data_IF_470866002139
#
_entry.id   IF_470866002139
#
_cell.length_a   1.000
_cell.length_b   1.000
_cell.length_c   1.000
_cell.angle_alpha   90.00
_cell.angle_beta   90.00
_cell.angle_gamma   90.00
#
_symmetry.space_group_name_H-M   'P 1'
#
loop_
_entity.id
_entity.type
_entity.pdbx_description
1 polymer ?
#
# COMPACT_ATOMS: atom_id res chain seq x y z
N UNK A 1 29.59 16.49 -16.69
CA UNK A 1 29.66 17.17 -15.57
C UNK A 1 29.07 18.62 -15.26
N UNK A 2 29.85 19.17 -16.48
CA UNK A 2 29.81 20.74 -16.13
C UNK A 2 28.02 21.43 -16.82
N UNK A 3 27.30 20.68 -17.28
CA UNK A 3 26.29 20.70 -17.66
C UNK A 3 24.98 20.07 -17.06
N UNK A 4 25.63 19.61 -15.52
CA UNK A 4 24.75 19.33 -14.56
C UNK A 4 24.72 20.46 -13.38
N UNK A 5 25.80 21.23 -13.12
CA UNK A 5 26.96 21.98 -12.55
C UNK A 5 26.16 23.46 -12.93
N UNK A 6 25.85 23.87 -14.12
CA UNK A 6 24.95 24.79 -14.67
C UNK A 6 23.41 24.72 -14.28
N UNK A 7 22.86 23.12 -14.32
CA UNK A 7 21.72 23.41 -14.19
C UNK A 7 21.30 23.63 -12.45
N UNK A 8 21.96 22.81 -11.69
CA UNK A 8 21.85 23.09 -10.69
C UNK A 8 22.11 24.34 -10.16
N UNK A 9 23.18 25.03 -10.34
CA UNK A 9 23.93 26.43 -10.30
C UNK A 9 21.97 27.57 -10.73
N UNK A 10 21.37 27.26 -11.38
CA UNK A 10 20.24 28.09 -11.53
C UNK A 10 18.62 27.74 -11.15
N UNK A 11 18.42 26.07 -11.02
CA UNK A 11 17.14 25.75 -10.09
C UNK A 11 17.60 25.61 -8.59
N UNK A 12 18.67 25.72 -8.18
CA UNK A 12 18.90 25.12 -6.93
C UNK A 12 18.07 24.23 -5.87
N UNK A 13 17.50 24.77 -4.76
CA UNK A 13 16.57 24.21 -4.26
C UNK A 13 15.08 23.45 -5.03
N UNK A 14 14.68 24.19 -5.99
CA UNK A 14 14.14 24.27 -7.07
C UNK A 14 13.87 22.70 -7.58
N UNK A 15 14.55 22.71 -8.13
CA UNK A 15 15.72 21.42 -9.20
C UNK A 15 15.28 20.16 -7.77
N UNK A 16 14.77 20.07 -7.18
CA UNK A 16 14.72 18.74 -5.75
C UNK A 16 13.60 18.72 -5.35
N UNK A 17 12.66 19.86 -5.27
CA UNK A 17 11.53 19.79 -5.39
C UNK A 17 10.40 19.74 -6.46
N UNK A 18 11.08 19.42 -7.64
CA UNK A 18 10.32 19.59 -9.02
C UNK A 18 10.55 18.03 -9.64
N UNK A 19 9.34 16.79 -10.37
CA UNK A 19 9.61 15.36 -10.15
C UNK A 19 10.35 16.02 -12.12
N UNK A 20 9.44 17.04 -12.52
CA UNK A 20 9.73 17.08 -13.90
C UNK A 20 11.12 17.58 -14.30
N UNK A 21 11.60 18.55 -12.99
CA UNK A 21 12.81 19.04 -13.49
C UNK A 21 13.96 17.77 -13.13
N UNK A 22 13.65 17.06 -12.14
CA UNK A 22 14.40 15.69 -11.94
C UNK A 22 14.46 14.72 -13.14
N UNK A 23 13.62 14.67 -13.44
CA UNK A 23 13.16 13.66 -15.11
C UNK A 23 13.97 14.15 -16.00
N UNK A 24 13.64 15.18 -16.28
CA UNK A 24 14.57 16.01 -17.51
C UNK A 24 16.00 15.88 -17.53
N UNK A 25 16.40 16.27 -16.01
CA UNK A 25 17.95 16.22 -15.18
C UNK A 25 18.55 14.40 -15.92
N UNK A 26 17.71 13.55 -15.49
CA UNK A 26 17.99 12.19 -15.74
C UNK A 26 17.92 12.04 -17.25
N UNK A 27 16.86 12.14 -17.88
CA UNK A 27 16.85 12.37 -19.44
C UNK A 27 18.18 12.54 -19.88
N UNK A 28 18.81 14.01 -19.72
CA UNK A 28 20.02 14.83 -19.83
C UNK A 28 21.47 14.04 -19.91
N UNK A 29 21.18 13.50 -19.02
CA UNK A 29 22.50 12.13 -18.21
C UNK A 29 22.29 11.38 -19.23
N UNK A 30 20.98 10.61 -19.87
CA UNK A 30 21.52 9.45 -20.56
C UNK A 30 21.72 9.91 -21.95
N UNK A 31 22.06 11.12 -22.79
CA UNK A 31 22.16 11.88 -23.35
C UNK A 31 23.35 12.09 -23.85
N UNK A 32 24.15 12.26 -22.66
CA UNK A 32 25.66 12.82 -22.97
C UNK A 32 26.16 11.33 -23.75
N UNK A 33 26.88 12.22 -24.64
CA UNK A 33 27.60 11.29 -25.26
C UNK A 33 29.05 10.77 -24.80
N UNK A 34 29.38 9.50 -24.42
CA UNK A 34 30.07 8.69 -23.98
C UNK A 34 30.18 8.76 -22.28
N UNK A 35 28.31 9.21 -22.06
CA UNK A 35 28.35 9.27 -20.70
C UNK A 35 27.52 7.37 -20.34
N UNK A 36 27.46 7.28 -18.46
CA UNK A 36 27.30 6.41 -18.01
C UNK A 36 26.05 5.60 -18.74
N UNK A 37 26.18 4.45 -19.10
CA UNK A 37 24.75 3.32 -18.92
C UNK A 37 23.98 3.32 -17.56
N UNK A 38 22.72 3.91 -17.55
CA UNK A 38 21.74 3.96 -16.30
C UNK A 38 20.88 2.92 -16.27
N UNK A 39 20.68 1.73 -15.64
CA UNK A 39 19.33 0.96 -15.34
C UNK A 39 18.58 1.48 -14.13
N UNK A 40 17.12 1.53 -14.50
CA UNK A 40 16.38 1.76 -13.33
C UNK A 40 15.27 0.89 -13.67
N UNK A 41 14.81 0.36 -12.19
CA UNK A 41 14.44 -0.73 -12.23
C UNK A 41 12.93 -0.14 -11.05
N UNK A 42 12.25 -0.17 -11.56
CA UNK A 42 10.71 0.13 -11.11
C UNK A 42 9.98 -1.01 -10.81
N UNK A 43 9.99 -1.18 -9.35
CA UNK A 43 9.18 -2.63 -8.99
C UNK A 43 7.73 -2.38 -8.49
N UNK A 44 6.91 -3.06 -8.22
CA UNK A 44 4.91 -2.67 -8.21
C UNK A 44 5.03 -1.43 -8.71
N UNK A 45 5.20 -1.23 -10.47
CA UNK A 45 4.39 0.08 -10.87
C UNK A 45 2.67 0.38 -10.46
N UNK A 46 2.57 -0.88 -10.30
CA UNK A 46 0.98 -0.68 -9.75
C UNK A 46 0.58 -0.18 -8.71
N UNK A 47 1.11 -0.57 -7.57
CA UNK A 47 0.99 0.19 -6.50
C UNK A 47 1.26 0.96 -5.69
N UNK A 48 1.73 2.23 -6.63
CA UNK A 48 2.12 3.46 -7.04
C UNK A 48 0.86 4.00 -6.50
N UNK A 49 0.61 5.05 -5.97
CA UNK A 49 -0.20 6.43 -5.73
C UNK A 49 -0.76 7.06 -7.37
N UNK A 50 -2.07 6.74 -7.37
CA UNK A 50 -2.71 7.11 -8.66
C UNK A 50 -2.23 8.35 -9.64
N UNK A 51 -2.42 9.32 -8.88
CA UNK A 51 -1.82 10.25 -9.14
C UNK A 51 0.00 10.80 -9.74
N UNK A 52 0.75 10.32 -9.09
CA UNK A 52 2.04 9.53 -9.20
C UNK A 52 2.53 8.72 -10.22
N UNK A 53 1.94 8.11 -10.18
CA UNK A 53 1.53 6.81 -11.03
C UNK A 53 1.09 7.42 -12.74
N UNK A 54 0.43 7.98 -12.69
CA UNK A 54 0.25 8.76 -14.05
C UNK A 54 0.82 9.27 -14.62
N UNK A 55 1.09 10.53 -13.46
CA UNK A 55 2.53 11.03 -13.75
C UNK A 55 3.76 10.85 -14.40
N UNK A 56 3.88 9.61 -13.61
CA UNK A 56 5.24 8.99 -14.21
C UNK A 56 5.06 8.14 -15.23
N UNK A 57 3.93 7.30 -15.90
CA UNK A 57 3.87 7.42 -16.94
C UNK A 57 3.53 8.24 -18.00
N UNK A 58 3.46 9.03 -18.04
CA UNK A 58 3.44 10.35 -18.82
C UNK A 58 4.52 10.48 -19.37
N UNK A 59 5.34 10.75 -18.30
CA UNK A 59 6.30 11.27 -18.56
C UNK A 59 7.70 9.87 -19.67
N UNK A 60 7.41 8.70 -18.92
CA UNK A 60 8.18 7.50 -19.87
C UNK A 60 7.27 7.56 -20.98
N UNK A 61 6.29 7.72 -21.52
CA UNK A 61 5.96 7.76 -22.85
C UNK A 61 5.98 8.93 -23.47
N UNK A 62 6.34 10.00 -22.71
CA UNK A 62 7.15 11.26 -23.88
C UNK A 62 8.47 11.26 -24.14
N UNK A 63 8.79 10.23 -23.17
CA UNK A 63 10.73 10.53 -22.97
C UNK A 63 11.18 9.50 -24.22
N UNK A 64 10.47 8.30 -24.15
CA UNK A 64 10.69 6.79 -24.85
C UNK A 64 10.06 6.74 -26.14
N UNK A 65 8.80 6.89 -26.31
CA UNK A 65 7.75 7.05 -27.57
C UNK A 65 7.96 7.79 -27.94
N UNK A 66 7.58 8.91 -28.13
CA UNK A 66 7.66 10.20 -29.23
C UNK A 66 9.19 10.87 -29.76
N UNK A 67 10.08 10.58 -29.67
CA UNK A 67 11.49 10.57 -30.01
C UNK A 67 11.68 9.86 -31.44
N UNK A 68 10.25 9.70 -32.11
CA UNK A 68 10.43 9.49 -33.28
C UNK A 68 10.98 10.16 -35.07
N UNK A 69 11.95 11.43 -34.01
CA UNK A 69 12.57 12.13 -35.19
C UNK A 69 14.36 11.89 -35.12
N UNK A 70 14.39 11.49 -36.61
CA UNK A 70 15.81 10.89 -36.84
C UNK A 70 17.05 11.06 -36.52
N UNK A 71 16.84 12.01 -35.41
CA UNK A 71 18.28 12.66 -34.97
C UNK A 71 18.51 12.97 -33.76
N UNK A 72 18.05 12.00 -32.89
CA UNK A 72 18.50 11.89 -31.34
C UNK A 72 18.98 10.96 -31.30
N UNK A 73 20.50 11.43 -30.71
CA UNK A 73 20.87 10.49 -29.64
C UNK A 73 20.54 9.39 -28.70
N UNK A 74 21.10 8.14 -29.09
CA UNK A 74 20.12 6.70 -28.24
C UNK A 74 20.50 6.75 -26.98
N UNK A 75 19.68 7.25 -25.92
CA UNK A 75 19.20 7.26 -25.02
C UNK A 75 20.28 6.33 -24.12
N UNK A 76 21.03 6.29 -23.47
CA UNK A 76 22.11 5.60 -22.60
C UNK A 76 20.87 4.97 -20.96
N UNK A 77 19.84 5.44 -20.84
CA UNK A 77 18.63 4.70 -19.96
C UNK A 77 17.82 3.65 -20.78
N UNK A 78 18.04 2.60 -19.51
CA UNK A 78 17.17 1.58 -19.18
C UNK A 78 16.31 1.38 -18.30
N UNK A 79 14.91 1.19 -19.03
CA UNK A 79 14.00 0.86 -17.70
C UNK A 79 13.63 -0.40 -17.72
N UNK A 80 12.90 -1.17 -16.54
CA UNK A 80 12.84 -2.26 -16.36
C UNK A 80 11.90 -1.86 -15.53
N UNK A 81 9.94 -1.91 -16.09
CA UNK A 81 9.16 -2.37 -15.13
C UNK A 81 8.32 -3.48 -14.81
N UNK A 82 8.19 -3.41 -13.53
CA UNK A 82 7.33 -5.08 -12.81
C UNK A 82 6.52 -4.27 -12.70
N UNK A 83 4.83 -5.24 -12.79
CA UNK A 83 3.87 -4.47 -12.85
C UNK A 83 2.75 -5.94 -12.81
N UNK A 84 1.82 -5.91 -12.23
CA UNK A 84 0.74 -6.75 -12.38
C UNK A 84 -0.01 -6.46 -13.75
N UNK A 85 -0.95 -7.15 -13.92
CA UNK A 85 -1.60 -6.82 -15.47
C UNK A 85 -2.82 -6.12 -15.37
N UNK A 86 -2.35 -4.98 -14.98
CA UNK A 86 -4.38 -4.08 -14.89
C UNK A 86 -3.95 -3.52 -16.17
N UNK A 87 -5.27 -3.21 -16.85
CA UNK A 87 -5.49 -2.51 -17.71
C UNK A 87 -5.56 -0.70 -17.92
N UNK A 88 -5.68 -0.18 -17.23
CA UNK A 88 -5.00 0.95 -16.98
C UNK A 88 -3.61 1.23 -16.83
N UNK A 89 -2.51 0.27 -17.04
CA UNK A 89 -1.54 0.64 -17.56
C UNK A 89 -1.10 0.14 -18.85
N UNK A 90 -1.90 -0.66 -19.45
CA UNK A 90 -1.53 -1.59 -20.90
C UNK A 90 -2.16 -0.54 -21.61
N UNK A 91 -2.50 0.91 -21.43
CA UNK A 91 -2.62 1.96 -22.21
C UNK A 91 -1.74 2.57 -22.44
N UNK A 92 -0.75 3.38 -21.76
CA UNK A 92 0.85 3.71 -21.81
C UNK A 92 1.91 2.98 -21.48
N UNK A 93 1.84 1.43 -21.50
CA UNK A 93 2.81 0.39 -21.54
C UNK A 93 2.75 -0.61 -23.05
N UNK A 94 1.49 -0.32 -23.53
CA UNK A 94 1.71 -1.61 -24.90
C UNK A 94 2.49 -0.99 -25.84
N UNK A 95 3.06 -0.19 -26.37
CA UNK A 95 3.99 0.37 -27.11
C UNK A 95 5.59 -0.20 -26.64
N UNK A 96 5.62 -0.92 -25.38
CA UNK A 96 6.97 -1.44 -25.38
C UNK A 96 7.19 -2.58 -25.38
N UNK A 97 7.81 -3.57 -24.76
CA UNK A 97 8.03 -5.47 -24.96
C UNK A 97 7.96 -5.09 -23.72
N UNK A 98 6.57 -5.84 -23.30
CA UNK A 98 6.14 -6.70 -21.85
C UNK A 98 6.12 -8.22 -22.17
N UNK A 99 6.29 -8.70 -20.74
CA UNK A 99 6.53 -10.12 -21.17
C UNK A 99 5.58 -10.22 -20.10
N UNK A 100 4.53 -11.29 -19.88
CA UNK A 100 3.92 -11.59 -19.09
C UNK A 100 4.75 -13.16 -18.31
N UNK A 101 5.27 -12.98 -16.68
CA UNK A 101 5.71 -13.82 -16.12
C UNK A 101 5.14 -15.03 -16.02
N UNK A 102 4.01 -14.68 -15.34
CA UNK A 102 2.82 -15.58 -14.60
C UNK A 102 2.98 -16.84 -15.74
N UNK A 103 3.48 -16.96 -17.42
CA UNK A 103 2.78 -18.00 -18.50
C UNK A 103 3.83 -18.58 -18.32
N UNK A 104 5.61 -18.85 -17.71
CA UNK A 104 6.31 -19.20 -17.89
C UNK A 104 6.05 -20.24 -16.99
N UNK A 105 6.29 -21.43 -17.83
CA UNK A 105 6.58 -22.94 -17.20
C UNK A 105 7.62 -23.29 -16.07
N UNK A 106 8.30 -22.80 -16.22
CA UNK A 106 9.58 -22.41 -15.43
C UNK A 106 9.36 -22.15 -13.82
N UNK A 107 8.14 -21.49 -13.42
CA UNK A 107 7.72 -20.73 -12.40
C UNK A 107 7.71 -21.75 -11.36
N UNK A 108 7.48 -23.23 -11.65
CA UNK A 108 6.85 -24.31 -11.17
C UNK A 108 7.90 -24.95 -10.84
N UNK A 109 9.40 -24.56 -11.39
CA UNK A 109 10.25 -24.95 -10.86
C UNK A 109 11.51 -24.71 -9.80
N UNK A 110 11.22 -23.11 -10.22
CA UNK A 110 11.49 -21.83 -9.24
C UNK A 110 10.83 -22.37 -8.18
N UNK A 111 9.75 -22.34 -8.50
CA UNK A 111 8.77 -22.43 -6.57
C UNK A 111 9.10 -23.53 -6.16
N UNK A 112 9.33 -24.33 -6.81
CA UNK A 112 9.92 -26.09 -5.99
C UNK A 112 11.57 -25.77 -5.37
N UNK A 113 12.19 -25.09 -6.18
CA UNK A 113 13.69 -24.60 -5.73
C UNK A 113 13.49 -23.58 -4.79
N UNK A 114 12.68 -22.77 -4.30
CA UNK A 114 12.46 -21.74 -3.66
C UNK A 114 11.66 -22.62 -2.12
N UNK A 115 11.16 -23.51 -2.46
CA UNK A 115 10.62 -24.51 -1.35
C UNK A 115 11.28 -25.63 -0.82
N UNK A 116 12.39 -25.62 -1.41
CA UNK A 116 13.46 -26.35 -0.97
C UNK A 116 14.31 -26.16 -0.35
N UNK A 117 15.17 -24.89 -0.39
CA UNK A 117 15.94 -23.53 0.04
C UNK A 117 15.37 -23.26 1.48
N UNK A 118 14.04 -23.27 1.34
CA UNK A 118 13.23 -22.41 2.55
C UNK A 118 12.90 -23.72 3.55
N UNK A 119 13.00 -24.89 3.13
CA UNK A 119 12.45 -26.11 4.37
C UNK A 119 14.19 -26.58 5.07
N UNK A 120 15.30 -26.21 3.39
CA UNK A 120 16.56 -26.55 3.84
C UNK A 120 16.76 -25.50 5.29
N UNK A 121 16.84 -24.15 5.06
CA UNK A 121 16.89 -23.31 6.30
C UNK A 121 16.05 -23.89 7.43
N UNK A 122 15.11 -24.34 7.65
CA UNK A 122 13.91 -24.54 8.12
C UNK A 122 14.48 -25.42 9.16
N UNK A 123 15.02 -26.56 8.56
CA UNK A 123 15.27 -27.72 8.87
C UNK A 123 16.98 -27.87 9.76
N UNK A 124 17.36 -26.81 9.53
CA UNK A 124 18.59 -26.33 9.73
C UNK A 124 18.51 -25.14 11.49
N UNK A 125 17.68 -24.82 11.28
CA UNK A 125 17.09 -24.06 12.15
C UNK A 125 16.57 -24.42 13.43
N UNK A 126 15.50 -25.48 12.80
CA UNK A 126 15.07 -26.13 13.88
C UNK A 126 14.97 -27.70 14.15
N UNK A 127 16.21 -28.42 13.58
CA UNK A 127 16.54 -29.48 13.58
C UNK A 127 15.45 -30.54 13.17
N UNK A 128 14.85 -30.62 11.99
CA UNK A 128 14.27 -31.53 11.28
C UNK A 128 14.51 -32.68 11.34
N UNK A 129 13.80 -33.89 11.96
CA UNK A 129 14.32 -35.10 11.35
C UNK A 129 13.74 -35.23 9.34
N UNK A 130 14.96 -36.17 9.17
CA UNK A 130 14.64 -36.38 7.30
C UNK A 130 13.00 -36.48 6.94
N UNK A 131 12.36 -37.19 7.66
CA UNK A 131 11.01 -37.68 7.57
C UNK A 131 10.03 -36.14 7.77
N UNK A 132 10.51 -35.42 9.13
CA UNK A 132 9.79 -34.51 8.78
C UNK A 132 10.52 -33.00 7.57
N UNK A 133 11.18 -32.94 7.14
CA UNK A 133 11.73 -32.38 5.88
C UNK A 133 10.98 -33.04 4.72
N UNK A 134 10.84 -34.13 4.47
CA UNK A 134 9.99 -34.80 3.35
C UNK A 134 8.74 -34.12 3.19
N UNK A 135 8.46 -34.74 4.24
CA UNK A 135 6.58 -34.03 4.20
C UNK A 135 6.46 -33.31 4.26
N UNK A 136 7.08 -31.73 4.88
CA UNK A 136 6.94 -30.50 5.13
C UNK A 136 7.32 -30.14 3.30
N UNK A 137 8.34 -30.59 2.63
CA UNK A 137 8.58 -29.89 1.56
C UNK A 137 7.88 -30.75 0.55
N UNK A 138 6.80 -31.44 0.68
CA UNK A 138 5.82 -32.28 -0.26
C UNK A 138 4.74 -31.72 -0.10
N UNK A 139 3.72 -31.21 1.51
CA UNK A 139 2.84 -30.61 1.64
C UNK A 139 2.69 -29.35 1.05
N UNK A 140 4.27 -28.44 1.37
CA UNK A 140 4.33 -27.19 0.39
C UNK A 140 4.10 -27.50 -1.14
N UNK A 141 4.57 -27.88 -1.86
CA UNK A 141 4.83 -28.60 -2.80
C UNK A 141 2.64 -28.59 -3.62
N UNK A 142 2.05 -29.18 -3.32
CA UNK A 142 0.68 -29.53 -2.72
C UNK A 142 -0.16 -28.30 -2.92
N UNK A 143 0.42 -27.87 -2.11
CA UNK A 143 -0.58 -26.62 -0.95
C UNK A 143 -0.60 -25.05 -1.21
N UNK A 144 0.57 -24.96 -2.31
CA UNK A 144 1.33 -23.25 -3.00
C UNK A 144 0.63 -23.09 -3.63
N UNK A 145 -0.05 -23.96 -4.56
CA UNK A 145 -1.01 -23.59 -5.50
C UNK A 145 -0.36 -22.52 -6.76
N UNK A 146 0.80 -22.85 -7.33
CA UNK A 146 1.86 -21.88 -7.57
C UNK A 146 1.92 -20.45 -7.56
N UNK A 147 1.91 -20.40 -5.95
CA UNK A 147 2.20 -19.14 -5.06
C UNK A 147 3.25 -19.18 -4.23
N UNK A 148 4.27 -18.03 -4.69
CA UNK A 148 5.06 -18.15 -3.83
C UNK A 148 4.68 -17.32 -2.12
N UNK A 149 3.91 -15.87 -2.38
CA UNK A 149 3.70 -15.59 -0.99
C UNK A 149 2.88 -16.70 0.06
N UNK A 150 2.06 -17.65 -0.46
CA UNK A 150 1.36 -18.85 0.68
C UNK A 150 3.04 -19.49 1.05
N UNK A 151 3.79 -20.26 0.13
CA UNK A 151 4.96 -20.66 0.71
C UNK A 151 5.85 -20.04 2.22
N UNK A 152 5.87 -18.50 1.80
CA UNK A 152 6.17 -17.60 2.86
C UNK A 152 5.45 -17.42 3.99
N UNK A 153 4.32 -17.37 3.74
CA UNK A 153 3.60 -16.94 4.85
C UNK A 153 3.30 -18.64 5.98
N UNK A 154 2.98 -20.01 5.00
CA UNK A 154 3.47 -21.25 5.58
C UNK A 154 4.93 -21.37 6.30
N UNK A 155 5.82 -21.10 5.71
CA UNK A 155 7.00 -20.88 6.43
C UNK A 155 7.21 -20.46 7.69
N UNK A 156 6.41 -18.67 7.68
CA UNK A 156 6.49 -18.32 9.14
C UNK A 156 6.05 -18.49 9.79
N UNK A 157 4.70 -19.54 9.80
CA UNK A 157 3.77 -20.44 10.66
C UNK A 157 4.61 -21.36 11.12
N UNK A 158 5.47 -22.34 10.14
CA UNK A 158 6.48 -23.15 10.58
C UNK A 158 7.66 -22.62 11.63
N UNK A 159 8.06 -21.46 11.33
CA UNK A 159 8.82 -20.76 12.13
C UNK A 159 8.56 -20.61 13.59
N UNK A 160 7.41 -20.26 13.79
CA UNK A 160 7.15 -19.91 15.41
C UNK A 160 6.64 -21.97 16.29
N UNK A 161 6.66 -23.34 15.29
CA UNK A 161 6.58 -24.16 16.00
C UNK A 161 8.14 -25.03 16.31
N UNK A 162 7.78 -26.09 16.98
CA UNK A 162 8.49 -27.51 17.03
C UNK A 162 8.64 -27.88 16.18
N UNK A 163 9.21 -29.14 15.76
CA UNK A 163 9.35 -30.08 14.94
C UNK A 163 8.61 -30.51 14.50
N UNK A 164 7.93 -31.53 15.74
CA UNK A 164 7.23 -32.65 15.93
C UNK A 164 5.75 -32.13 15.67
N UNK A 165 5.63 -30.35 15.61
CA UNK A 165 3.97 -29.90 15.25
C UNK A 165 4.06 -29.55 13.58
N UNK A 166 5.28 -28.82 12.84
CA UNK A 166 5.30 -28.63 11.66
C UNK A 166 4.28 -29.43 10.91
N UNK A 167 4.46 -30.75 10.46
CA UNK A 167 3.20 -31.36 9.43
C UNK A 167 2.12 -30.76 10.12
N UNK A 168 1.45 -31.16 11.11
CA UNK A 168 -0.03 -30.88 11.68
C UNK A 168 -0.35 -29.33 11.20
N UNK A 169 0.93 -28.76 11.69
CA UNK A 169 0.42 -27.13 11.29
C UNK A 169 0.06 -27.15 9.95
N UNK A 170 1.05 -27.55 9.08
CA UNK A 170 1.10 -27.31 7.85
C UNK A 170 -0.43 -27.97 7.29
N UNK A 171 -0.68 -29.18 7.52
CA UNK A 171 -1.82 -29.74 7.07
C UNK A 171 -2.93 -28.74 7.22
N UNK A 172 -3.09 -28.35 8.25
CA UNK A 172 -4.21 -27.30 9.17
C UNK A 172 -4.42 -26.27 7.91
N UNK A 173 -3.33 -25.89 7.32
CA UNK A 173 -3.45 -24.70 6.24
C UNK A 173 -4.19 -24.61 5.02
N UNK A 174 -5.12 -24.38 4.44
CA UNK A 174 -5.71 -24.99 3.10
C UNK A 174 -4.70 -24.25 2.45
N UNK A 175 -4.86 -25.29 1.08
CA UNK A 175 -4.39 -24.87 -0.27
C UNK A 175 -4.99 -23.47 -0.99
N UNK A 176 -3.63 -22.99 -1.56
CA UNK A 176 -4.09 -21.58 -2.03
C UNK A 176 -4.44 -20.52 -1.13
N UNK A 177 -3.58 -19.16 -1.28
CA UNK A 177 -3.37 -18.19 -0.69
C UNK A 177 -4.62 -17.56 -0.47
N UNK A 178 -5.91 -17.51 -1.59
CA UNK A 178 -7.28 -17.41 -1.15
C UNK A 178 -8.02 -17.75 0.15
N UNK A 179 -7.68 -19.61 -0.02
CA UNK A 179 -8.20 -20.45 1.43
C UNK A 179 -7.82 -19.87 2.45
N UNK A 180 -6.47 -19.55 2.06
CA UNK A 180 -5.35 -19.02 3.07
C UNK A 180 -6.36 -17.68 3.79
N UNK A 181 -6.28 -16.56 3.45
CA UNK A 181 -6.64 -15.50 3.73
C UNK A 181 -8.38 -15.31 4.41
N UNK A 182 -9.14 -16.61 3.79
CA UNK A 182 -10.21 -17.19 4.28
C UNK A 182 -10.89 -17.67 5.57
N UNK A 183 -9.26 -18.35 5.65
CA UNK A 183 -9.56 -19.06 7.00
C UNK A 183 -8.65 -18.17 8.03
N UNK A 184 -7.86 -17.10 7.84
CA UNK A 184 -7.06 -16.33 8.82
C UNK A 184 -8.80 -15.20 9.04
N UNK A 185 -9.30 -14.44 8.20
CA UNK A 185 -10.40 -13.87 8.16
C UNK A 185 -11.39 -14.56 9.36
N UNK A 186 -11.79 -15.57 8.88
CA UNK A 186 -12.71 -16.55 10.06
C UNK A 186 -12.22 -16.92 11.81
N UNK A 187 -10.35 -16.95 11.54
CA UNK A 187 -9.91 -17.00 12.99
C UNK A 187 -10.09 -15.91 13.97
N UNK A 188 -9.96 -14.89 13.05
CA UNK A 188 -10.13 -13.12 13.42
C UNK A 188 -11.30 -12.95 14.16
N UNK A 189 -12.75 -13.34 13.09
CA UNK A 189 -14.00 -13.37 13.97
C UNK A 189 -14.47 -14.19 15.08
N UNK A 190 -13.94 -15.42 14.91
CA UNK A 190 -14.42 -16.36 15.36
C UNK A 190 -13.06 -16.27 17.02
N UNK A 191 -12.64 -14.95 17.01
CA UNK A 191 -12.03 -15.05 18.16
C UNK A 191 -12.62 -13.93 19.13
N UNK A 192 -13.45 -13.05 18.21
CA UNK A 192 -14.00 -11.94 19.00
C UNK A 192 -15.41 -11.71 19.04
N UNK A 193 -16.02 -10.58 19.78
CA UNK A 193 -17.55 -10.35 19.91
C UNK A 193 -18.01 -10.35 18.60
N UNK A 194 -19.38 -10.06 18.72
CA UNK A 194 -20.13 -9.37 17.36
C UNK A 194 -20.02 -7.85 17.43
N UNK A 195 -19.78 -7.42 18.24
CA UNK A 195 -19.21 -5.68 17.96
C UNK A 195 -17.81 -5.38 17.43
N UNK A 196 -16.65 -6.83 17.70
CA UNK A 196 -15.58 -6.68 17.14
C UNK A 196 -15.61 -6.81 15.71
N UNK A 197 -16.43 -8.08 15.41
CA UNK A 197 -16.29 -8.51 13.78
C UNK A 197 -17.27 -7.33 12.95
N UNK A 198 -17.65 -6.22 13.32
CA UNK A 198 -17.91 -4.90 12.30
C UNK A 198 -16.59 -3.64 12.59
N UNK A 199 -15.92 -3.88 13.57
CA UNK A 199 -14.60 -3.42 13.53
C UNK A 199 -13.85 -3.94 13.28
N UNK A 200 -13.28 -4.90 12.85
CA UNK A 200 -12.45 -5.67 12.09
C UNK A 200 -12.62 -5.77 10.73
N UNK A 201 -14.06 -5.71 10.18
CA UNK A 201 -14.34 -5.50 9.15
C UNK A 201 -13.90 -4.15 8.70
N UNK A 202 -14.60 -2.74 9.07
CA UNK A 202 -14.09 -1.59 9.06
C UNK A 202 -12.31 -1.19 9.14
N UNK A 203 -11.55 -1.68 10.32
CA UNK A 203 -10.13 -1.51 10.03
C UNK A 203 -9.97 -2.02 8.54
N UNK A 204 -10.11 -3.58 8.04
CA UNK A 204 -9.70 -4.21 6.81
C UNK A 204 -10.21 -3.33 5.87
N UNK A 205 -11.25 -2.38 5.65
CA UNK A 205 -11.97 -1.83 5.28
C UNK A 205 -11.09 -0.64 4.87
N UNK A 206 -10.74 -0.13 5.85
CA UNK A 206 -9.84 1.30 5.96
C UNK A 206 -8.52 1.06 5.53
N UNK A 207 -7.57 0.01 6.15
CA UNK A 207 -6.34 -0.19 5.45
C UNK A 207 -6.21 -0.68 4.29
N UNK A 208 -7.06 -1.25 4.05
CA UNK A 208 -7.10 -1.25 2.26
C UNK A 208 -7.97 -0.23 0.95
N UNK A 209 -8.28 0.79 1.53
CA UNK A 209 -8.86 2.11 0.65
C UNK A 209 -8.46 3.06 1.42
N UNK A 210 -7.24 3.11 2.28
CA UNK A 210 -6.68 4.46 2.61
C UNK A 210 -5.62 4.60 2.17
N UNK A 211 -5.13 5.97 1.12
CA UNK A 211 -5.18 6.85 0.30
C UNK A 211 -2.96 6.90 0.94
N UNK A 212 -2.81 6.59 2.02
CA UNK A 212 -1.11 6.28 2.28
C UNK A 212 -1.76 5.49 3.69
N UNK A 213 -0.98 4.50 4.13
CA UNK A 213 -1.14 3.77 5.10
C UNK A 213 -0.96 4.81 6.73
N UNK A 214 -2.02 4.10 7.64
CA UNK A 214 -2.48 4.77 8.51
C UNK A 214 -1.82 4.34 9.99
N UNK A 215 -1.28 5.63 10.65
CA UNK A 215 -0.63 5.11 12.42
C UNK A 215 -1.91 4.15 13.18
N UNK A 216 -1.43 3.99 14.53
CA UNK A 216 -1.97 3.70 15.31
C UNK A 216 -3.33 4.26 16.50
N UNK A 217 -2.62 5.59 15.88
CA UNK A 217 -3.41 6.84 16.77
C UNK A 217 -4.71 7.13 15.53
N UNK A 218 -4.31 7.27 14.11
CA UNK A 218 -5.27 7.55 13.13
C UNK A 218 -5.93 6.10 12.82
N UNK A 219 -5.75 5.23 13.11
CA UNK A 219 -6.74 4.06 13.08
C UNK A 219 -7.79 4.29 13.99
N UNK A 220 -7.17 4.32 15.41
CA UNK A 220 -7.85 4.64 16.62
C UNK A 220 -8.98 5.74 16.38
N UNK A 221 -8.74 6.61 15.89
CA UNK A 221 -9.77 8.06 15.60
C UNK A 221 -10.36 7.47 14.00
N UNK A 222 -10.18 6.72 13.21
CA UNK A 222 -11.06 6.66 11.90
C UNK A 222 -12.07 5.85 11.95
N UNK A 223 -11.69 4.85 13.17
CA UNK A 223 -12.62 3.79 13.27
C UNK A 223 -13.81 3.84 15.11
N UNK A 224 -13.19 5.06 15.19
CA UNK A 224 -13.68 5.80 16.54
C UNK A 224 -13.46 4.57 17.82
N UNK A 225 -12.09 4.15 18.00
CA UNK A 225 -12.18 3.01 18.88
C UNK A 225 -11.87 4.14 20.17
N UNK A 226 -12.69 3.25 21.59
CA UNK A 226 -12.08 3.79 22.56
C UNK A 226 -11.78 5.07 23.51
N UNK A 227 -12.89 5.61 22.61
CA UNK A 227 -12.31 7.51 22.83
C UNK A 227 -12.69 7.85 24.25
N UNK A 228 -13.82 6.76 25.18
CA UNK A 228 -13.67 7.03 26.27
C UNK A 228 -12.29 6.68 27.75
N UNK A 229 -11.26 5.68 26.85
CA UNK A 229 -10.48 5.46 27.73
C UNK A 229 -9.36 6.86 27.22
N UNK A 230 -8.25 6.83 28.54
CA UNK A 230 -6.83 7.42 28.29
C UNK A 230 -5.91 7.08 26.89
N UNK A 231 -5.18 7.95 26.07
CA UNK A 231 -4.54 7.68 25.17
C UNK A 231 -3.42 6.50 25.10
N UNK A 232 -3.12 5.96 26.21
CA UNK A 232 -1.97 4.54 26.30
C UNK A 232 -2.81 3.28 25.84
N UNK A 233 -4.20 3.40 26.78
CA UNK A 233 -4.91 2.22 26.94
C UNK A 233 -5.81 2.53 25.62
N UNK A 234 -6.42 3.52 24.95
CA UNK A 234 -6.89 3.62 23.88
C UNK A 234 -5.73 2.99 22.61
N UNK A 235 -4.45 3.23 22.61
CA UNK A 235 -3.47 2.99 21.80
C UNK A 235 -3.09 0.72 21.78
N UNK A 236 -3.18 0.89 23.09
CA UNK A 236 -2.99 -0.37 23.14
C UNK A 236 -4.26 -1.46 23.07
N UNK A 237 -5.47 -1.17 23.07
CA UNK A 237 -6.50 -2.15 23.33
C UNK A 237 -6.97 -1.75 21.37
N UNK A 238 -6.64 -0.33 20.74
CA UNK A 238 -6.43 -0.66 19.19
C UNK A 238 -5.75 -1.79 18.67
N UNK A 239 -4.41 -1.49 19.00
CA UNK A 239 -3.64 -3.03 18.88
C UNK A 239 -3.79 -4.29 18.57
N UNK A 240 -4.51 -5.04 20.10
CA UNK A 240 -4.84 -6.20 20.37
C UNK A 240 -6.47 -6.45 19.22
N UNK A 241 -7.02 -5.27 18.69
CA UNK A 241 -7.85 -5.68 17.90
C UNK A 241 -7.25 -5.54 16.33
N UNK A 242 -6.26 -4.99 16.04
CA UNK A 242 -5.68 -4.97 14.86
C UNK A 242 -4.93 -6.32 14.84
N UNK A 243 -4.35 -7.18 16.07
CA UNK A 243 -3.68 -8.40 16.06
C UNK A 243 -4.75 -9.19 15.89
N UNK A 244 -5.93 -9.40 16.09
CA UNK A 244 -7.31 -10.05 15.31
C UNK A 244 -7.13 -10.31 14.22
N UNK A 245 -6.77 -9.43 13.31
CA UNK A 245 -6.85 -9.70 11.75
C UNK A 245 -5.35 -10.63 11.55
N UNK A 246 -4.65 -11.21 12.12
CA UNK A 246 -3.71 -11.78 11.89
C UNK A 246 -2.77 -11.12 10.76
N UNK A 247 -2.30 -12.61 10.17
CA UNK A 247 -1.61 -12.15 8.72
C UNK A 247 -2.12 -11.65 7.98
N UNK A 248 -3.22 -10.57 7.60
CA UNK A 248 -4.07 -10.24 7.38
C UNK A 248 -3.71 -8.17 7.25
N UNK A 249 -3.21 -7.66 8.37
CA UNK A 249 -2.68 -6.82 8.58
C UNK A 249 -1.45 -7.18 9.66
N UNK A 250 -0.34 -6.15 8.94
CA UNK A 250 0.94 -5.64 9.84
C UNK A 250 1.19 -4.08 10.39
N UNK A 251 1.51 -4.45 11.63
CA UNK A 251 2.17 -3.08 11.90
C UNK A 251 4.02 -3.18 11.75
N UNK A 252 4.07 -1.86 10.69
CA UNK A 252 5.42 -1.90 10.30
C UNK A 252 5.57 -0.67 10.90
N UNK A 253 6.52 -0.29 11.10
CA UNK A 253 7.24 1.25 11.80
C UNK A 253 6.39 2.44 12.31
N UNK A 254 5.50 1.57 12.97
CA UNK A 254 4.09 1.97 13.18
C UNK A 254 2.72 2.50 12.31
N UNK A 255 2.81 2.17 11.42
CA UNK A 255 2.03 1.89 10.51
C UNK A 255 1.24 0.54 10.44
N UNK A 256 -0.16 1.14 10.04
CA UNK A 256 -0.99 -0.30 9.92
C UNK A 256 -1.25 -0.26 8.05
N UNK A 257 -0.66 -1.77 7.73
CA UNK A 257 -0.79 -1.76 6.56
C UNK A 257 -1.28 -3.82 6.37
N UNK A 258 -1.62 -3.31 5.05
CA UNK A 258 -2.06 -5.08 4.87
C UNK A 258 -0.37 -5.99 4.52
N UNK A 259 -0.50 -6.98 4.63
CA UNK A 259 0.50 -8.04 4.56
C UNK A 259 0.85 -8.11 3.25
N UNK A 260 0.29 -7.78 2.42
CA UNK A 260 0.26 -8.31 0.86
C UNK A 260 -0.49 -7.53 0.01
N UNK A 261 -0.48 -6.77 -1.44
CA UNK A 261 -1.23 -6.17 -1.80
C UNK A 261 -3.00 -7.38 -2.32
N UNK A 262 -2.44 -8.52 -2.61
CA UNK A 262 -3.38 -9.23 -2.70
C UNK A 262 -4.63 -9.49 -1.71
N UNK A 263 -4.24 -9.23 -0.36
CA UNK A 263 -5.58 -8.64 0.59
C UNK A 263 -5.84 -8.21 0.58
N UNK A 264 -6.14 -7.25 -0.39
CA UNK A 264 -7.32 -6.42 -0.76
C UNK A 264 -7.63 -6.46 -2.23
N UNK A 265 -7.25 -7.53 -3.00
CA UNK A 265 -8.35 -8.09 -3.74
C UNK A 265 -8.83 -9.06 -3.34
N UNK A 266 -8.34 -10.21 -2.00
CA UNK A 266 -9.81 -11.20 -1.62
C UNK A 266 -10.43 -10.14 -0.43
N UNK A 267 -10.06 -9.11 0.24
CA UNK A 267 -11.57 -8.46 0.38
C UNK A 267 -12.71 -8.08 -0.22
N UNK A 268 -12.07 -7.80 -1.05
CA UNK A 268 -13.41 -7.07 -2.47
C UNK A 268 -13.83 -8.32 -2.90
N UNK A 269 -13.42 -9.35 -3.26
CA UNK A 269 -14.23 -10.47 -3.61
C UNK A 269 -15.19 -10.84 -2.92
N UNK A 270 -14.65 -11.16 -1.23
CA UNK A 270 -15.00 -12.07 -0.65
C UNK A 270 -16.13 -11.61 0.37
N UNK A 271 -16.02 -10.29 0.61
CA UNK A 271 -16.65 -9.54 1.84
C UNK A 271 -17.21 -8.33 1.19
N UNK A 272 -18.87 -8.77 1.07
CA UNK A 272 -19.45 -7.79 -0.28
C UNK A 272 -19.32 -6.61 0.62
N UNK A 273 -19.38 -6.67 2.33
CA UNK A 273 -19.83 -5.27 3.16
C UNK A 273 -18.15 -4.18 2.83
N UNK A 274 -17.10 -5.21 2.52
CA UNK A 274 -15.59 -4.26 2.34
C UNK A 274 -16.39 -3.52 0.56
N UNK A 275 -16.51 -3.20 -0.15
CA UNK A 275 -16.59 -2.10 -1.22
C UNK A 275 -15.84 -0.99 -1.35
N UNK A 276 -15.39 -0.76 -2.25
CA UNK A 276 -14.40 0.55 -2.50
C UNK A 276 -15.85 1.25 -2.40
N UNK A 277 -16.38 1.87 -3.49
CA UNK A 277 -17.35 2.75 -3.29
C UNK A 277 -17.58 3.41 -1.70
N UNK A 278 -18.11 1.91 -1.17
CA UNK A 278 -18.62 1.92 0.28
C UNK A 278 -17.57 2.42 0.96
N UNK A 279 -16.89 1.96 0.99
CA UNK A 279 -15.56 2.44 2.33
C UNK A 279 -14.88 3.75 2.02
N UNK A 280 -14.90 4.15 1.23
CA UNK A 280 -14.40 5.58 0.38
C UNK A 280 -15.76 6.42 0.72
N UNK A 281 -16.22 6.05 0.78
CA UNK A 281 -17.87 7.11 1.13
C UNK A 281 -17.43 7.52 3.07
N UNK A 282 -17.65 5.81 3.49
CA UNK A 282 -17.17 6.03 5.12
C UNK A 282 -15.67 7.30 5.41
N UNK A 283 -14.96 6.83 4.82
CA UNK A 283 -13.68 7.61 4.71
C UNK A 283 -13.58 8.76 4.96
N UNK A 284 -14.16 9.28 3.77
CA UNK A 284 -14.88 10.49 3.35
C UNK A 284 -15.51 11.34 4.56
N UNK A 285 -16.48 10.68 5.09
CA UNK A 285 -17.34 10.84 6.32
C UNK A 285 -16.08 11.82 7.70
N UNK A 286 -15.43 10.36 7.24
CA UNK A 286 -14.89 10.31 9.02
C UNK A 286 -13.70 11.25 8.83
N UNK A 287 -13.25 11.42 7.69
CA UNK A 287 -12.42 12.90 7.40
C UNK A 287 -13.13 14.03 8.23
N UNK A 288 -14.51 14.04 7.01
CA UNK A 288 -14.91 15.64 6.99
C UNK A 288 -15.32 15.51 8.78
N UNK A 289 -16.09 14.63 9.40
CA UNK A 289 -16.46 14.67 10.52
C UNK A 289 -15.02 14.94 11.75
N UNK A 290 -13.95 14.72 11.50
CA UNK A 290 -12.43 15.03 12.00
C UNK A 290 -12.10 16.35 12.05
N UNK A 291 -12.31 17.13 11.39
CA UNK A 291 -12.38 18.42 10.19
C UNK A 291 -12.88 19.51 11.10
N UNK A 292 -14.47 18.75 10.99
CA UNK A 292 -15.61 19.83 11.74
C UNK A 292 -15.13 20.01 13.12
N UNK A 293 -14.76 18.98 14.02
CA UNK A 293 -14.47 18.37 15.38
C UNK A 293 -12.72 19.05 16.36
N UNK A 294 -11.91 19.14 14.96
CA UNK A 294 -10.79 19.40 15.80
C UNK A 294 -9.86 20.61 14.52
N UNK A 295 -11.05 21.08 13.72
CA UNK A 295 -10.20 22.01 12.75
C UNK A 295 -10.48 23.69 13.56
N UNK A 296 -9.65 23.88 14.73
CA UNK A 296 -10.15 25.10 15.05
C UNK A 296 -9.36 26.74 14.87
N UNK A 297 -9.94 27.35 15.18
CA UNK A 297 -9.35 29.06 15.55
C UNK A 297 -8.05 28.99 15.46
N UNK A 298 -6.56 29.58 15.15
CA UNK A 298 -5.72 29.40 15.77
C UNK A 298 -4.62 27.99 15.72
N UNK A 299 -5.29 27.02 15.24
CA UNK A 299 -4.97 25.79 15.64
C UNK A 299 -3.02 25.47 15.21
N UNK A 300 -2.70 25.16 16.32
CA UNK A 300 -1.04 24.69 15.91
C UNK A 300 -1.03 23.62 14.62
N UNK A 301 -0.29 24.12 13.70
CA UNK A 301 -0.23 23.09 12.34
C UNK A 301 0.57 22.05 13.33
N UNK A 302 1.17 21.85 14.19
CA UNK A 302 1.85 20.96 14.52
C UNK A 302 0.47 19.45 14.89
N UNK A 303 -0.43 19.56 14.64
CA UNK A 303 -1.80 19.05 14.91
C UNK A 303 -1.81 18.43 13.63
N UNK A 304 -1.66 18.78 12.52
CA UNK A 304 -1.43 17.94 11.56
C UNK A 304 -0.92 16.72 11.50
N UNK A 305 0.41 16.59 12.35
CA UNK A 305 1.31 15.43 12.16
C UNK A 305 0.54 14.38 12.26
N UNK A 306 0.94 12.93 11.62
CA UNK A 306 0.34 11.98 11.63
C UNK A 306 0.28 10.79 13.20
N UNK A 307 1.47 11.31 13.55
CA UNK A 307 1.65 10.73 15.23
C UNK A 307 0.70 11.50 16.01
N UNK A 308 0.22 12.90 15.77
CA UNK A 308 -1.04 13.64 16.76
C UNK A 308 -2.36 12.73 16.27
N UNK A 309 -2.59 12.53 15.63
CA UNK A 309 -4.15 11.39 15.17
C UNK A 309 -4.12 11.83 13.24
N UNK A 310 -5.80 11.46 12.90
CA UNK A 310 -5.94 11.46 12.12
C UNK A 310 -6.31 13.14 11.17
N UNK A 311 -6.43 14.13 11.99
CA UNK A 311 -6.51 15.13 11.25
C UNK A 311 -5.93 15.70 9.68
N UNK A 312 -4.74 15.25 9.75
CA UNK A 312 -3.95 15.61 8.81
C UNK A 312 -4.00 14.82 7.60
N UNK A 313 -4.28 13.22 7.53
CA UNK A 313 -4.96 12.63 6.29
C UNK A 313 -6.24 13.55 6.13
N UNK A 314 -7.37 13.60 7.05
CA UNK A 314 -8.81 14.10 6.83
C UNK A 314 -8.35 15.16 6.18
N UNK A 315 -7.65 15.88 6.57
CA UNK A 315 -7.47 17.31 6.02
C UNK A 315 -7.48 17.30 4.18
N UNK A 316 -6.08 16.22 4.36
CA UNK A 316 -5.79 16.05 2.57
C UNK A 316 -6.59 15.80 1.57
N UNK A 317 -7.05 14.27 2.40
CA UNK A 317 -7.72 12.87 1.42
C UNK A 317 -9.27 12.65 1.75
N UNK A 318 -9.64 13.18 2.44
CA UNK A 318 -11.27 13.87 2.23
C UNK A 318 -12.10 13.66 0.79
N UNK A 319 -11.49 14.98 0.48
CA UNK A 319 -11.96 15.27 -1.52
C UNK A 319 -11.87 13.64 -2.39
N UNK A 320 -10.89 13.05 -2.29
CA UNK A 320 -10.34 11.82 -3.30
C UNK A 320 -11.21 11.02 -2.79
N UNK A 321 -11.31 10.65 -1.33
CA UNK A 321 -12.41 9.59 -1.02
C UNK A 321 -13.89 10.06 -1.38
N UNK A 322 -14.27 11.22 -1.36
CA UNK A 322 -15.69 11.91 -2.00
C UNK A 322 -15.71 11.45 -3.24
N UNK A 323 -14.63 11.60 -4.28
CA UNK A 323 -14.36 11.39 -5.57
C UNK A 323 -14.83 9.69 -5.83
N UNK A 324 -14.03 9.07 -5.33
CA UNK A 324 -13.88 7.51 -5.09
C UNK A 324 -14.88 6.77 -5.15
N UNK A 325 -15.73 7.41 -4.08
CA UNK A 325 -17.47 6.85 -3.65
C UNK A 325 -18.30 6.92 -4.78
N UNK A 326 -17.83 7.46 -5.63
CA UNK A 326 -18.91 7.50 -6.82
C UNK A 326 -20.24 7.83 -6.56
N UNK A 327 -21.13 7.05 -7.37
CA UNK A 327 -22.83 7.07 -6.84
C UNK A 327 -22.93 6.57 -5.10
N UNK A 328 -22.09 6.51 -4.29
CA UNK A 328 -22.71 6.83 -3.03
C UNK A 328 -22.12 7.67 -2.15
N UNK A 329 -21.73 8.69 -2.92
CA UNK A 329 -21.26 9.89 -2.07
C UNK A 329 -22.80 10.51 -1.97
N UNK A 330 -23.12 11.01 -1.03
CA UNK A 330 -24.15 11.83 -0.19
C UNK A 330 -23.88 12.73 0.71
N UNK A 331 -24.11 13.97 0.56
CA UNK A 331 -23.80 14.95 1.94
C UNK A 331 -25.23 14.29 2.98
N UNK A 332 -24.47 14.21 4.08
CA UNK A 332 -25.46 13.81 5.70
C UNK A 332 -26.09 14.83 5.82
N UNK A 333 -26.75 15.01 6.40
CA UNK A 333 -27.59 16.13 7.52
C UNK A 333 -26.51 17.13 8.43
N UNK A 334 -25.56 16.22 9.15
CA UNK A 334 -24.58 16.12 10.19
C UNK A 334 -23.37 16.36 9.62
N UNK A 335 -22.94 16.95 8.21
CA UNK A 335 -22.19 17.03 7.52
C UNK A 335 -22.22 18.59 6.66
N UNK A 336 -23.47 18.54 6.83
CA UNK A 336 -24.17 20.13 5.87
C UNK A 336 -23.25 21.31 6.00
N UNK A 337 -23.15 21.38 7.34
CA UNK A 337 -22.35 22.53 7.71
C UNK A 337 -20.93 23.13 7.06
N UNK A 338 -20.30 21.64 7.18
CA UNK A 338 -18.77 21.54 6.31
C UNK A 338 -18.57 22.58 4.83
N UNK A 339 -20.13 22.34 4.20
CA UNK A 339 -20.21 22.72 2.74
C UNK A 339 -20.88 23.73 2.72
N UNK A 340 -21.19 24.92 3.63
CA UNK A 340 -21.79 25.67 3.63
C UNK A 340 -20.97 26.97 3.57
N UNK A 341 -19.91 27.33 2.61
CA UNK A 341 -19.37 28.62 2.20
C UNK A 341 -19.20 29.74 3.37
N UNK A 342 -20.66 30.22 3.44
CA UNK A 342 -20.81 31.11 4.83
C UNK A 342 -19.78 30.62 6.27
N UNK A 343 -19.84 29.45 5.94
CA UNK A 343 -19.14 29.11 8.05
C UNK A 343 -17.27 28.96 7.66
N UNK A 344 -16.98 29.59 8.53
CA UNK A 344 -15.23 29.84 8.92
C UNK A 344 -14.62 28.62 8.51
N UNK A 345 -15.49 27.24 8.69
CA UNK A 345 -14.60 26.07 8.56
C UNK A 345 -13.82 25.48 7.54
N UNK A 346 -14.92 25.74 6.48
CA UNK A 346 -14.16 26.15 4.72
C UNK A 346 -12.92 26.36 4.45
N UNK A 347 -12.75 27.90 4.63
CA UNK A 347 -11.90 28.65 5.04
C UNK A 347 -10.34 27.87 5.65
N UNK A 348 -10.87 27.22 6.49
CA UNK A 348 -9.44 26.63 7.80
C UNK A 348 -8.89 25.62 7.32
N UNK A 349 -9.73 24.76 6.74
CA UNK A 349 -10.03 23.76 5.94
C UNK A 349 -8.64 24.25 5.19
N UNK A 350 -8.93 24.73 3.45
CA UNK A 350 -8.46 25.60 2.74
C UNK A 350 -7.00 25.93 3.32
N UNK A 351 -6.99 26.47 3.84
CA UNK A 351 -5.62 26.94 4.48
C UNK A 351 -4.75 25.85 5.36
N UNK A 352 -5.53 24.75 5.88
CA UNK A 352 -4.18 23.48 6.22
C UNK A 352 -4.41 22.28 4.86
N UNK A 353 -5.20 22.69 4.02
CA UNK A 353 -4.76 21.98 2.69
C UNK A 353 -3.77 22.52 2.22
N UNK A 354 -3.84 23.64 1.71
CA UNK A 354 -2.40 24.50 1.29
C UNK A 354 -1.34 24.11 1.95
N UNK A 355 -1.58 24.31 3.42
CA UNK A 355 -0.27 24.24 3.67
C UNK A 355 0.33 22.43 4.08
N UNK A 356 -0.40 21.21 3.56
CA UNK A 356 0.21 20.16 4.14
C UNK A 356 0.52 20.02 1.85
N UNK A 357 -0.62 20.21 1.09
CA UNK A 357 0.32 20.53 -0.34
C UNK A 357 1.79 21.20 -0.30
N UNK A 358 1.81 21.80 0.36
CA UNK A 358 3.41 22.54 0.10
C UNK A 358 4.90 22.11 1.30
N UNK A 359 3.83 21.36 2.00
CA UNK A 359 5.37 20.85 3.12
C UNK A 359 5.78 19.29 2.60
N UNK A 360 6.38 18.82 2.76
CA UNK A 360 7.43 17.74 2.77
C UNK A 360 6.77 16.10 3.31
N UNK A 361 5.59 17.04 3.97
CA UNK A 361 4.47 15.40 4.63
C UNK A 361 3.70 15.31 3.14
N UNK A 362 3.12 16.45 2.22
CA UNK A 362 2.53 15.79 1.37
C UNK A 362 3.43 14.92 0.33
N UNK A 363 4.48 14.96 0.34
CA UNK A 363 5.30 13.71 -0.16
C UNK A 363 5.59 13.08 0.81
N UNK A 364 5.51 12.74 1.67
CA UNK A 364 5.61 11.65 2.76
C UNK A 364 4.95 9.95 2.57
N UNK A 365 4.02 10.12 1.33
CA UNK A 365 3.73 8.87 0.60
C UNK A 365 3.80 8.90 -0.83
N UNK A 366 5.38 9.30 -0.72
CA UNK A 366 6.50 8.96 -1.34
C UNK A 366 7.31 7.40 -1.92
#
# INVERSE_FOLDING_TARGET
MELLLSKYKIQEEHLFTSFDALWALLIDIGRVPGGPEVYCIIDALDECESDSQETLLQQIDHSFNNLRTNDSVPSSIHLLMLSRPYPELEQYLSTFKCMDLGSYREITNDLRAMIKDKVEDLAWRKKYPNSVFEEVSQILEEKAAGTFLWVGIACGELARVQSRNAVKTLQALPRGLHSLYQKLLNAAVSASDEDDHRVIKEILGFVAFARRPLTIIEMAEACRLYFDKDMDSRLQFTRELIDLCRLLIVIDNGYVRLLHSSVQDFLLLEIQEINAMKTNYALSCRCIETILHKCQPAMDKSELDPEKGFLGYSVLHWPEHARLSQTEFAIREELKDFFQIQLETWDRWLDYYNYLKRSPWGSLGS
#
